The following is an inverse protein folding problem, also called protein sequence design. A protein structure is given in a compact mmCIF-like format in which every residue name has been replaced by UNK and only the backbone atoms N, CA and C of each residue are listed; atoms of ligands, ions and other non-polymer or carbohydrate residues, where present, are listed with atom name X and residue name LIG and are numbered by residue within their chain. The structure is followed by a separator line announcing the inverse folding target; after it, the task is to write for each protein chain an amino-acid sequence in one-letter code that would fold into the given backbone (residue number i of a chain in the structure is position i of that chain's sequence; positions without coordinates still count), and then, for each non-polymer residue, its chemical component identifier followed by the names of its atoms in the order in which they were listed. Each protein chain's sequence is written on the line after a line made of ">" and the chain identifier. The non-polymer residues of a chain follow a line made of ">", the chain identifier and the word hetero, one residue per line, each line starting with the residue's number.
data_IF_148512292148
#
_entry.id   IF_148512292148
#
_cell.length_a   1.000
_cell.length_b   1.000
_cell.length_c   1.000
_cell.angle_alpha   90.00
_cell.angle_beta   90.00
_cell.angle_gamma   90.00
#
_symmetry.space_group_name_H-M   'P 1'
#
loop_
_entity.id
_entity.type
_entity.pdbx_description
1 polymer ?
#
# COMPACT_ATOMS: atom_id res chain seq x y z
N UNK A 1 -22.75 4.48 -14.14
CA UNK A 1 -21.97 5.00 -13.66
C UNK A 1 -22.41 4.98 -11.82
N UNK A 2 -21.36 3.90 -11.67
CA UNK A 2 -21.28 3.90 -9.61
C UNK A 2 -20.08 4.51 -9.66
N UNK A 3 -20.39 6.10 -9.10
CA UNK A 3 -19.55 6.29 -8.56
C UNK A 3 -18.63 6.15 -7.52
N UNK A 4 -17.09 6.07 -7.43
CA UNK A 4 -16.60 5.36 -6.10
C UNK A 4 -16.58 6.32 -4.88
N UNK A 5 -17.33 5.70 -3.98
CA UNK A 5 -17.68 5.91 -2.78
C UNK A 5 -16.32 6.85 -2.51
N UNK A 6 -16.34 7.96 -2.03
CA UNK A 6 -15.70 9.11 -1.72
C UNK A 6 -14.93 8.80 -0.10
N UNK A 7 -15.85 7.98 0.57
CA UNK A 7 -15.77 7.64 2.12
C UNK A 7 -14.29 7.29 2.34
N UNK A 8 -13.64 6.61 1.05
CA UNK A 8 -12.28 6.16 1.26
C UNK A 8 -12.32 4.30 1.82
N UNK A 9 -13.66 3.87 1.65
CA UNK A 9 -13.69 2.62 2.58
C UNK A 9 -13.66 1.50 1.26
N UNK A 10 -13.61 0.39 1.47
CA UNK A 10 -13.10 -0.41 0.56
C UNK A 10 -14.29 -1.08 -0.17
N UNK A 11 -14.29 -1.16 -1.50
CA UNK A 11 -16.12 -1.17 -2.37
C UNK A 11 -15.62 -1.85 -3.59
N UNK A 12 -16.58 -2.79 -3.75
CA UNK A 12 -16.44 -3.87 -4.48
C UNK A 12 -17.41 -3.86 -5.82
N UNK A 13 -16.68 -4.45 -6.83
CA UNK A 13 -17.46 -4.82 -8.16
C UNK A 13 -18.47 -6.02 -7.63
N UNK A 14 -19.25 -6.47 -8.51
CA UNK A 14 -20.54 -7.74 -8.43
C UNK A 14 -19.35 -8.84 -8.59
N UNK A 15 -18.77 -8.58 -9.23
CA UNK A 15 -17.64 -10.00 -9.77
C UNK A 15 -16.28 -10.03 -8.09
N UNK A 16 -16.58 -9.72 -7.43
CA UNK A 16 -16.08 -9.08 -5.68
C UNK A 16 -14.74 -9.20 -5.96
N UNK A 17 -14.52 -8.53 -7.03
CA UNK A 17 -13.26 -7.12 -7.39
C UNK A 17 -13.22 -6.30 -6.35
N UNK A 18 -12.11 -5.57 -5.83
CA UNK A 18 -11.95 -4.18 -5.09
C UNK A 18 -12.15 -3.40 -6.20
N UNK A 19 -12.83 -2.22 -6.36
CA UNK A 19 -12.35 -0.89 -6.74
C UNK A 19 -11.37 -0.36 -6.12
N UNK A 20 -10.19 0.74 -7.28
CA UNK A 20 -9.39 0.96 -7.08
C UNK A 20 -9.71 2.55 -6.32
N UNK A 21 -8.94 2.63 -4.45
CA UNK A 21 -8.96 3.79 -3.80
C UNK A 21 -9.23 4.88 -4.95
N UNK A 22 -9.95 5.77 -4.72
CA UNK A 22 -10.08 7.26 -5.40
C UNK A 22 -9.08 7.90 -3.75
N UNK A 23 -9.08 9.28 -4.51
CA UNK A 23 -8.45 10.24 -3.73
C UNK A 23 -7.61 10.23 -2.72
N UNK A 24 -6.69 9.14 -2.50
CA UNK A 24 -5.95 8.69 -1.81
C UNK A 24 -4.72 9.45 -1.26
N UNK A 25 -4.06 10.05 -2.29
CA UNK A 25 -3.43 10.88 -2.01
C UNK A 25 -3.88 12.41 -0.74
N UNK A 26 -4.89 12.41 -0.59
CA UNK A 26 -5.15 13.10 0.24
C UNK A 26 -5.46 12.50 2.06
N UNK A 27 -4.74 11.40 2.06
CA UNK A 27 -4.99 10.54 2.99
C UNK A 27 -3.49 11.17 3.99
N UNK A 28 -3.52 10.51 4.56
CA UNK A 28 -2.54 10.67 6.01
C UNK A 28 -1.14 9.97 4.89
N UNK A 29 -0.12 10.42 5.04
CA UNK A 29 1.12 9.98 4.85
C UNK A 29 1.95 9.38 5.60
N UNK A 30 2.11 8.31 5.60
CA UNK A 30 2.42 7.28 6.62
C UNK A 30 4.23 6.69 6.30
N UNK A 31 4.64 7.22 5.36
CA UNK A 31 6.30 6.88 4.78
C UNK A 31 6.23 6.46 3.63
N UNK A 32 7.48 6.80 3.36
CA UNK A 32 8.47 5.96 2.31
C UNK A 32 9.51 5.44 2.23
N UNK A 33 9.48 4.41 1.31
CA UNK A 33 10.82 3.86 1.56
C UNK A 33 11.77 3.78 0.20
N UNK A 34 13.03 3.38 0.05
CA UNK A 34 13.72 3.61 -1.50
C UNK A 34 14.41 1.45 -1.43
N UNK A 35 13.94 1.15 -2.10
CA UNK A 35 14.49 -0.41 -2.59
C UNK A 35 14.47 -1.57 -1.32
N UNK A 36 13.44 -1.51 -0.47
CA UNK A 36 13.26 -2.31 0.58
C UNK A 36 12.97 -3.65 -0.61
N UNK A 37 13.77 -4.64 -0.13
CA UNK A 37 13.77 -6.00 -0.92
C UNK A 37 13.60 -6.86 -0.33
N UNK A 38 13.19 -8.58 -0.28
CA UNK A 38 13.29 -9.96 0.64
C UNK A 38 14.15 -10.41 -0.12
N UNK A 39 15.04 -10.29 -0.57
CA UNK A 39 15.88 -11.37 -1.25
C UNK A 39 17.45 -10.67 -1.21
N UNK A 40 18.26 -11.46 -0.52
CA UNK A 40 19.41 -11.19 -0.29
C UNK A 40 20.23 -9.82 -1.46
N UNK A 41 20.47 -8.99 -1.25
CA UNK A 41 21.53 -7.87 -2.28
C UNK A 41 22.35 -8.20 -3.09
N UNK A 42 22.53 -8.45 -4.27
CA UNK A 42 23.66 -8.81 -5.22
C UNK A 42 24.35 -7.67 -5.62
N UNK A 43 26.07 -7.47 -5.66
CA UNK A 43 27.09 -6.54 -5.82
C UNK A 43 26.33 -5.15 -6.54
N UNK A 44 25.80 -5.43 -7.69
CA UNK A 44 25.23 -4.38 -8.38
C UNK A 44 23.43 -3.99 -8.85
N UNK A 45 22.96 -4.74 -6.90
CA UNK A 45 21.82 -4.05 -7.05
C UNK A 45 21.58 -2.30 -7.25
N UNK A 46 20.64 -2.41 -8.52
CA UNK A 46 20.07 -1.08 -8.29
C UNK A 46 18.98 -0.69 -7.44
N UNK A 47 18.93 0.98 -7.32
CA UNK A 47 18.36 1.03 -5.63
C UNK A 47 17.03 0.80 -5.35
N UNK A 48 16.05 0.25 -6.67
CA UNK A 48 15.51 -0.29 -6.95
C UNK A 48 14.17 1.13 -7.02
N UNK A 49 12.76 0.19 -6.45
CA UNK A 49 11.86 1.43 -6.15
C UNK A 49 11.71 1.81 -5.72
N UNK A 50 11.11 3.39 -5.51
CA UNK A 50 10.30 4.11 -4.01
C UNK A 50 9.23 3.57 -3.93
N UNK A 51 8.50 3.55 -2.58
CA UNK A 51 7.16 3.21 -2.38
C UNK A 51 6.88 4.31 -0.98
N UNK A 52 5.49 5.12 -1.73
CA UNK A 52 4.75 5.82 -0.86
C UNK A 52 3.47 5.08 -0.19
N UNK A 53 3.39 5.26 1.18
CA UNK A 53 2.22 4.69 1.48
C UNK A 53 1.32 5.80 2.32
N UNK A 54 0.01 5.38 2.08
CA UNK A 54 -0.86 6.12 2.72
C UNK A 54 -2.20 5.67 3.50
N UNK A 55 -2.52 6.11 4.43
CA UNK A 55 -3.60 5.27 5.45
C UNK A 55 -4.42 6.66 5.32
N UNK A 56 -6.13 5.87 5.70
CA UNK A 56 -7.39 6.25 5.52
C UNK A 56 -7.19 6.94 6.54
N UNK A 57 -7.65 8.37 6.77
CA UNK A 57 -7.48 9.56 8.06
C UNK A 57 -8.18 8.62 9.43
N UNK A 58 -9.39 8.05 9.77
CA UNK A 58 -9.70 7.56 10.62
C UNK A 58 -9.38 6.20 10.69
N UNK A 59 -8.78 5.53 9.72
CA UNK A 59 -8.17 4.64 10.42
C UNK A 59 -6.86 4.53 10.99
N UNK A 60 -5.80 5.97 11.03
CA UNK A 60 -4.93 6.82 11.16
C UNK A 60 -5.15 6.65 12.80
N UNK A 61 -6.13 7.68 12.92
CA UNK A 61 -6.51 8.14 14.31
C UNK A 61 -7.52 6.65 15.01
N UNK A 62 -7.76 6.32 15.04
CA UNK A 62 -8.18 5.14 15.56
C UNK A 62 -6.53 4.07 15.36
N UNK A 63 -6.14 4.14 15.07
CA UNK A 63 -4.94 3.21 15.79
C UNK A 63 -3.64 4.21 16.33
N UNK A 64 -3.49 5.37 15.90
CA UNK A 64 -2.69 6.10 17.03
C UNK A 64 -3.18 6.04 18.25
N UNK A 65 -4.57 6.49 18.65
CA UNK A 65 -5.59 6.49 20.02
C UNK A 65 -5.43 4.75 20.67
N UNK A 66 -5.47 3.41 19.63
CA UNK A 66 -5.92 1.90 20.41
C UNK A 66 -4.42 1.23 19.98
N UNK A 67 -3.75 1.97 18.94
CA UNK A 67 -2.55 0.40 18.68
C UNK A 67 -3.18 -0.36 17.51
N UNK A 68 -4.89 -0.37 17.22
CA UNK A 68 -5.41 -1.40 16.09
C UNK A 68 -5.72 -0.82 15.23
N UNK A 69 -5.65 -1.40 14.23
CA UNK A 69 -6.56 -1.04 12.80
C UNK A 69 -7.45 -1.53 13.06
N UNK A 70 -8.84 -0.56 13.04
CA UNK A 70 -10.22 -0.62 12.82
C UNK A 70 -10.42 -1.99 11.82
N UNK A 71 -11.69 -2.37 11.78
CA UNK A 71 -11.84 -3.14 10.09
C UNK A 71 -11.99 -1.82 9.38
N UNK A 72 -12.02 -1.94 7.95
CA UNK A 72 -12.19 -1.32 6.96
C UNK A 72 -11.37 -0.89 6.60
N UNK A 73 -9.92 -0.91 7.48
CA UNK A 73 -9.24 -0.06 7.16
C UNK A 73 -8.45 -0.21 5.58
N UNK A 74 -7.98 0.69 5.25
CA UNK A 74 -7.00 0.98 3.50
C UNK A 74 -5.70 1.43 3.91
N UNK A 75 -4.66 0.68 3.46
CA UNK A 75 -3.74 1.41 3.48
C UNK A 75 -3.38 1.51 1.98
N UNK A 76 -2.73 2.43 0.78
CA UNK A 76 -2.50 2.67 -0.47
C UNK A 76 -1.01 2.80 -0.60
N UNK A 77 -0.53 2.16 -1.63
CA UNK A 77 1.03 1.98 -1.88
C UNK A 77 0.91 2.26 -3.33
N UNK A 78 2.05 3.18 -3.81
CA UNK A 78 2.48 4.03 -4.52
C UNK A 78 3.67 3.49 -4.71
N UNK A 79 4.22 2.58 -5.98
CA UNK A 79 5.43 2.36 -6.48
C UNK A 79 5.92 2.72 -7.84
N UNK A 80 7.13 3.75 -7.58
CA UNK A 80 7.51 4.45 -8.70
C UNK A 80 9.06 4.12 -8.81
N UNK A 81 9.57 4.07 -10.25
CA UNK A 81 10.93 3.86 -10.34
C UNK A 81 11.94 4.52 -9.82
N UNK A 82 12.95 4.82 -9.54
CA UNK A 82 14.29 5.42 -9.14
C UNK A 82 14.67 6.14 -10.07
N UNK A 83 14.41 7.18 -10.71
CA UNK A 83 15.44 8.26 -11.27
C UNK A 83 16.51 8.52 -10.91
N UNK A 84 17.75 9.38 -11.77
CA UNK A 84 18.70 9.61 -11.75
C UNK A 84 19.17 10.61 -12.67
N UNK A 85 19.94 11.78 -12.19
CA UNK A 85 20.69 12.18 -12.82
C UNK A 85 19.75 13.52 -13.59
N UNK A 86 18.76 13.79 -12.91
CA UNK A 86 18.00 15.70 -13.29
C UNK A 86 18.56 16.65 -12.54
N UNK A 87 19.17 17.31 -13.61
CA UNK A 87 18.86 19.14 -12.89
C UNK A 87 18.29 19.76 -12.04
N UNK A 88 18.32 20.30 -10.98
CA UNK A 88 20.45 20.34 -10.70
C UNK A 88 20.91 19.76 -9.63
N UNK A 89 20.20 18.65 -9.39
CA UNK A 89 20.62 17.46 -9.21
C UNK A 89 21.96 16.57 -9.55
N UNK A 90 23.03 16.71 -8.97
CA UNK A 90 23.95 15.56 -9.02
C UNK A 90 24.38 14.20 -8.72
N UNK A 91 23.20 14.02 -7.90
CA UNK A 91 23.68 12.89 -7.06
C UNK A 91 22.50 12.37 -6.08
N UNK A 92 21.84 11.14 -6.16
CA UNK A 92 20.75 10.81 -5.26
C UNK A 92 19.78 10.16 -6.67
N UNK A 93 18.47 10.01 -5.96
CA UNK A 93 17.36 9.25 -6.91
C UNK A 93 16.17 10.13 -6.49
N UNK A 94 15.02 10.34 -7.60
CA UNK A 94 13.50 10.91 -7.22
C UNK A 94 12.82 9.84 -7.77
N UNK A 95 11.40 9.70 -7.25
CA UNK A 95 10.27 9.46 -8.08
C UNK A 95 10.26 9.92 -9.58
N UNK A 96 10.55 8.81 -10.45
CA UNK A 96 10.39 9.27 -12.10
C UNK A 96 9.12 8.81 -12.36
N UNK A 97 9.06 7.58 -12.54
CA UNK A 97 7.65 7.26 -13.22
C UNK A 97 6.53 5.86 -12.30
N UNK A 98 5.53 6.39 -12.37
CA UNK A 98 4.28 5.53 -11.57
C UNK A 98 4.43 4.28 -12.37
N UNK A 99 4.72 3.08 -11.51
CA UNK A 99 4.93 1.72 -11.95
C UNK A 99 3.67 0.97 -11.54
N UNK A 100 3.02 1.37 -10.49
CA UNK A 100 1.52 0.87 -9.63
C UNK A 100 0.97 1.28 -8.40
N UNK A 101 0.01 0.99 -8.39
CA UNK A 101 -0.89 1.40 -7.32
C UNK A 101 -1.37 -0.07 -6.45
N UNK A 102 -0.88 -0.10 -5.51
CA UNK A 102 -1.30 -1.44 -4.43
C UNK A 102 -2.09 -0.91 -3.13
N UNK A 103 -3.12 -1.80 -2.51
CA UNK A 103 -3.72 -1.92 -1.61
C UNK A 103 -3.58 -2.57 -0.93
N UNK A 104 -3.74 -2.83 0.44
CA UNK A 104 -3.86 -3.72 1.82
C UNK A 104 -4.84 -3.28 2.57
N UNK A 105 -6.04 -4.75 2.51
CA UNK A 105 -7.66 -3.59 3.33
C UNK A 105 -7.76 -4.52 4.57
N UNK A 106 -7.74 -4.16 5.69
CA UNK A 106 -8.77 -5.13 6.41
C UNK A 106 -10.30 -5.08 6.36
N UNK A 107 -11.07 -6.26 6.28
CA UNK A 107 -12.41 -6.39 6.02
C UNK A 107 -13.13 -7.76 6.52
N UNK A 108 -13.50 -8.05 8.03
CA UNK A 108 -13.50 -8.96 8.26
C UNK A 108 -14.82 -9.85 7.97
N UNK A 109 -15.65 -8.98 7.14
CA UNK A 109 -16.49 -9.77 6.84
C UNK A 109 -16.82 -10.47 5.69
N UNK A 110 -15.73 -9.87 4.86
CA UNK A 110 -14.98 -10.86 3.69
C UNK A 110 -13.98 -11.30 3.38
N UNK A 111 -13.36 -11.31 4.22
CA UNK A 111 -12.07 -12.28 4.83
C UNK A 111 -12.00 -12.59 6.25
N UNK A 112 -12.68 -13.47 6.94
CA UNK A 112 -13.30 -13.75 8.25
C UNK A 112 -12.24 -14.41 9.05
N UNK A 113 -10.86 -15.47 8.25
CA UNK A 113 -9.98 -15.90 8.83
C UNK A 113 -8.78 -14.82 8.60
N UNK A 114 -8.52 -14.69 7.45
CA UNK A 114 -7.31 -13.75 7.17
C UNK A 114 -7.53 -12.24 7.85
N UNK A 115 -8.71 -11.90 8.05
CA UNK A 115 -9.01 -10.00 7.79
C UNK A 115 -8.35 -9.29 7.13
N UNK A 116 -7.20 -9.48 6.64
CA UNK A 116 -7.13 -8.56 5.41
C UNK A 116 -6.81 -9.43 3.67
N UNK A 117 -6.93 -8.91 3.30
CA UNK A 117 -6.38 -8.87 1.50
C UNK A 117 -5.26 -7.72 0.84
N UNK A 118 -4.89 -8.36 -0.11
CA UNK A 118 -3.80 -7.11 -1.02
C UNK A 118 -4.25 -7.49 -1.90
N UNK A 119 -4.12 -6.34 -2.87
CA UNK A 119 -4.75 -5.92 -4.37
C UNK A 119 -3.35 -5.17 -4.84
N UNK A 120 -2.93 -5.03 -6.70
CA UNK A 120 -2.11 -4.93 -7.25
C UNK A 120 -3.38 -4.29 -8.49
N UNK A 121 -3.11 -3.04 -8.69
CA UNK A 121 -4.08 -2.16 -9.35
C UNK A 121 -2.88 -1.93 -10.98
N UNK A 122 -1.74 -2.83 -10.94
CA UNK A 122 -1.06 -2.14 -12.16
C UNK A 122 -1.57 -3.26 -13.44
N UNK A 123 -1.65 -1.91 -14.33
CA UNK A 123 -1.83 -2.42 -15.46
C UNK A 123 -0.67 -1.84 -16.93
N UNK A 124 -1.11 -2.30 -17.81
CA UNK A 124 -0.21 -2.06 -19.09
C UNK A 124 0.17 -0.53 -19.12
N UNK A 125 -0.90 0.11 -19.36
CA UNK A 125 -0.30 1.69 -19.74
C UNK A 125 -1.44 2.35 -18.42
N UNK A 126 -2.51 2.13 -17.67
CA UNK A 126 -2.88 2.91 -17.07
C UNK A 126 -3.45 1.72 -15.47
N UNK A 127 -3.29 2.34 -14.26
CA UNK A 127 -3.76 1.71 -13.44
C UNK A 127 -5.28 0.79 -13.68
N UNK A 128 -5.53 -0.27 -12.85
CA UNK A 128 -6.80 -1.10 -13.34
C UNK A 128 -7.76 -0.45 -12.65
N UNK A 129 -9.30 -0.23 -12.98
CA UNK A 129 -10.21 0.04 -12.07
C UNK A 129 -10.69 -0.78 -10.84
N UNK A 130 -10.38 -2.36 -11.00
CA UNK A 130 -10.36 -3.33 -10.16
C UNK A 130 -9.32 -4.00 -10.38
N UNK A 131 -9.66 -4.91 -9.23
CA UNK A 131 -8.51 -5.86 -8.81
C UNK A 131 -9.36 -7.19 -8.07
N UNK A 132 -8.53 -8.11 -8.24
CA UNK A 132 -9.02 -9.89 -7.72
C UNK A 132 -7.54 -9.22 -6.24
N UNK A 133 -8.30 -9.90 -5.03
CA UNK A 133 -7.25 -10.13 -4.38
C UNK A 133 -6.47 -11.34 -4.42
N UNK A 134 -4.99 -10.79 -4.13
CA UNK A 134 -4.36 -11.99 -3.76
C UNK A 134 -4.34 -13.31 -3.50
N UNK A 135 -4.20 -14.29 -4.02
CA UNK A 135 -4.17 -15.62 -3.09
C UNK A 135 -3.34 -15.53 -1.92
N UNK A 136 -3.58 -15.96 -0.48
CA UNK A 136 -3.58 -16.07 0.81
C UNK A 136 -1.80 -16.78 0.80
N UNK A 137 -0.86 -17.95 -0.02
CA UNK A 137 0.01 -17.86 0.31
C UNK A 137 0.60 -16.77 -0.76
N UNK A 138 0.98 -15.87 -0.98
CA UNK A 138 1.42 -14.69 -1.93
C UNK A 138 1.96 -13.51 -0.55
N UNK A 139 0.95 -11.98 -0.55
CA UNK A 139 1.39 -11.33 0.07
C UNK A 139 0.94 -11.36 1.08
N UNK A 140 -0.39 -12.06 1.71
CA UNK A 140 -0.66 -12.47 3.51
C UNK A 140 -0.22 -13.11 3.79
N UNK A 141 0.39 -14.04 3.95
CA UNK A 141 1.57 -15.23 4.29
C UNK A 141 2.77 -13.90 5.22
N UNK A 142 3.51 -13.42 4.23
CA UNK A 142 4.69 -12.93 4.64
C UNK A 142 4.16 -11.62 5.47
N UNK A 143 3.05 -11.28 5.06
CA UNK A 143 2.55 -9.92 6.11
C UNK A 143 1.95 -10.63 7.48
N UNK A 144 1.83 -11.58 7.41
CA UNK A 144 1.62 -12.45 8.73
C UNK A 144 2.83 -12.80 9.75
N UNK A 145 3.61 -13.09 9.00
CA UNK A 145 5.29 -13.34 9.83
C UNK A 145 5.72 -12.67 9.85
N UNK A 146 5.86 -11.38 8.88
CA UNK A 146 6.98 -10.80 9.44
C UNK A 146 6.20 -8.58 9.28
N UNK A 147 5.27 -8.76 9.80
CA UNK A 147 4.51 -7.47 9.89
C UNK A 147 4.79 -7.58 11.56
N UNK A 148 5.23 -5.90 12.25
CA UNK A 148 5.03 -5.75 13.46
C UNK A 148 3.89 -5.83 14.13
N UNK A 149 2.25 -5.05 13.67
CA UNK A 149 1.43 -5.09 13.91
C UNK A 149 0.66 -4.88 12.95
N UNK A 150 -0.52 -6.04 13.71
CA UNK A 150 -1.82 -6.48 12.45
C UNK A 150 -1.50 -6.88 11.03
N UNK A 151 -0.73 -7.74 10.42
CA UNK A 151 -0.57 -7.89 9.14
C UNK A 151 -0.17 -6.32 8.24
N UNK A 152 0.40 -5.54 9.20
CA UNK A 152 0.79 -4.39 8.46
C UNK A 152 2.39 -3.99 9.16
N UNK A 153 3.36 -3.63 8.17
CA UNK A 153 4.93 -3.31 8.27
C UNK A 153 5.06 -1.87 8.71
N UNK A 154 4.61 -1.87 10.45
CA UNK A 154 4.42 -0.40 11.20
C UNK A 154 5.86 -0.10 11.14
N UNK A 155 6.99 -1.11 11.77
CA UNK A 155 8.13 -0.83 11.90
C UNK A 155 9.01 -0.38 11.11
N UNK A 156 8.45 -0.07 9.42
CA UNK A 156 8.95 0.72 8.56
C UNK A 156 8.15 2.40 8.32
N UNK A 157 7.46 2.83 8.61
CA UNK A 157 6.61 4.17 9.22
C UNK A 157 6.67 4.77 10.00
N UNK A 158 7.40 5.71 10.77
CA UNK A 158 7.49 6.58 11.65
C UNK A 158 6.38 7.09 12.40
N UNK A 159 5.75 8.00 11.48
CA UNK A 159 4.14 7.97 11.75
C UNK A 159 3.40 7.36 12.30
N UNK A 160 3.85 5.75 11.71
CA UNK A 160 2.69 4.83 12.89
C UNK A 160 2.92 4.24 14.07
N UNK A 161 4.44 4.55 14.21
CA UNK A 161 5.72 3.67 15.08
C UNK A 161 5.63 4.80 16.37
N UNK A 162 5.61 5.75 16.00
CA UNK A 162 5.89 6.50 16.88
C UNK A 162 4.39 7.06 17.88
N UNK A 163 4.49 6.97 18.66
CA UNK A 163 3.00 6.96 19.26
C UNK A 163 3.18 8.40 20.21
#
# INVERSE_FOLDING_TARGET
>A
MILADDSGKPSYANNGEMHIPVNYRQWQFAGSNLGIGYSDPTANSKPGSFKNIYIRPDAYKAFKETGKFPDKTVLVMEVFTAGEKASPAKTGHFEEKLLGIEAAVKDEAKFPEEKWAYYNFIGKEKALPTAKAFPKNSCWSCHKEHASVDNVFVQFYPVLRDK
#
